data_IF_324252777774
#
_entry.id   IF_324252777774
#
_cell.length_a   1.000
_cell.length_b   1.000
_cell.length_c   1.000
_cell.angle_alpha   90.00
_cell.angle_beta   90.00
_cell.angle_gamma   90.00
#
_symmetry.space_group_name_H-M   'P 1'
#
loop_
_entity.id
_entity.type
_entity.pdbx_description
1 polymer ?
#
# COMPACT_ATOMS: atom_id res chain seq x y z
N UNK A 1 14.65 -3.44 2.73
CA UNK A 1 14.80 -2.09 1.67
C UNK A 1 14.55 -1.11 2.26
N UNK A 2 14.47 0.13 1.80
CA UNK A 2 15.61 1.38 2.71
C UNK A 2 13.67 2.07 1.97
N UNK A 3 12.64 2.43 2.40
CA UNK A 3 11.58 3.23 2.31
C UNK A 3 11.43 4.80 2.45
N UNK A 4 12.24 5.10 2.81
CA UNK A 4 12.27 6.63 3.40
C UNK A 4 12.16 7.71 2.56
N UNK A 5 12.99 6.91 1.57
CA UNK A 5 12.66 8.53 0.03
C UNK A 5 11.35 8.02 -0.70
N UNK A 6 10.44 7.02 -0.17
CA UNK A 6 9.51 6.45 -1.37
C UNK A 6 8.07 7.71 -0.96
N UNK A 7 7.67 7.49 -2.05
CA UNK A 7 6.58 8.72 -2.96
C UNK A 7 5.36 7.78 -2.08
N UNK A 8 4.92 8.01 -1.24
CA UNK A 8 3.31 7.47 -0.78
C UNK A 8 2.40 7.78 -1.54
N UNK A 9 1.00 7.01 -1.62
CA UNK A 9 -0.77 7.74 -2.00
C UNK A 9 -1.33 6.89 -1.39
N UNK A 10 -1.62 7.84 -0.73
CA UNK A 10 -2.83 7.55 0.04
C UNK A 10 -4.55 7.46 -0.20
N UNK A 11 -4.98 6.14 -0.19
CA UNK A 11 -6.60 5.35 -1.06
C UNK A 11 -7.22 6.88 -0.76
N UNK A 12 -7.96 6.99 -1.66
CA UNK A 12 -8.86 7.99 -1.77
C UNK A 12 -10.50 8.12 -0.86
N UNK A 13 -10.50 6.51 -0.50
CA UNK A 13 -11.23 5.95 0.13
C UNK A 13 -11.07 6.20 2.14
N UNK A 14 -9.78 6.46 2.23
CA UNK A 14 -9.22 6.79 3.34
C UNK A 14 -9.83 8.57 3.93
N UNK A 15 -11.12 7.90 5.03
CA UNK A 15 -11.38 9.42 5.53
C UNK A 15 -10.68 9.66 7.20
N UNK A 16 -10.68 10.60 7.27
CA UNK A 16 -10.22 10.81 8.88
C UNK A 16 -10.95 10.61 10.16
N UNK A 17 -12.42 10.30 9.56
CA UNK A 17 -13.43 9.52 10.07
C UNK A 17 -13.04 8.00 10.70
N UNK A 18 -11.99 7.39 10.04
CA UNK A 18 -11.48 6.25 10.88
C UNK A 18 -12.03 5.28 10.21
N UNK A 19 -12.07 5.04 8.60
CA UNK A 19 -12.59 3.41 7.93
C UNK A 19 -11.32 3.33 7.14
N UNK A 20 -10.61 2.11 7.03
CA UNK A 20 -9.81 1.55 6.04
C UNK A 20 -8.73 2.65 5.30
N UNK A 21 -7.66 2.86 5.69
CA UNK A 21 -6.34 3.67 5.53
C UNK A 21 -5.68 2.99 4.96
N UNK A 22 -5.13 3.27 3.74
CA UNK A 22 -4.25 2.07 2.92
C UNK A 22 -3.17 2.87 2.34
N UNK A 23 -2.24 2.82 2.21
CA UNK A 23 -1.15 4.22 1.94
C UNK A 23 -0.17 2.73 0.71
N UNK A 24 -0.02 3.27 -0.28
CA UNK A 24 0.80 2.53 -1.46
C UNK A 24 2.42 3.26 -1.97
N UNK A 25 3.40 3.27 -2.09
CA UNK A 25 3.75 3.31 -3.00
C UNK A 25 4.74 2.15 -4.17
N UNK A 26 4.95 2.70 -5.02
CA UNK A 26 5.83 2.68 -6.75
C UNK A 26 7.60 2.49 -5.66
N UNK A 27 7.96 1.66 -5.48
CA UNK A 27 9.69 1.84 -6.09
C UNK A 27 10.17 0.90 -6.67
N UNK A 28 11.53 0.34 -6.88
CA UNK A 28 12.14 -0.37 -8.01
C UNK A 28 11.79 -1.75 -7.16
N UNK A 29 11.09 -2.54 -8.40
CA UNK A 29 11.29 -4.20 -8.44
C UNK A 29 9.55 -4.31 -7.23
N UNK A 30 9.51 -3.54 -6.25
CA UNK A 30 8.08 -4.29 -5.92
C UNK A 30 7.29 -2.48 -5.50
N UNK A 31 5.83 -3.48 -5.11
CA UNK A 31 4.93 -2.19 -4.19
C UNK A 31 4.88 -2.47 -2.61
N UNK A 32 4.67 -1.32 -2.01
CA UNK A 32 5.06 -1.62 -0.63
C UNK A 32 3.43 -1.19 -0.14
N UNK A 33 2.51 -1.51 0.03
CA UNK A 33 1.54 -1.13 1.18
C UNK A 33 1.94 -1.36 2.65
N UNK A 34 1.24 0.08 3.11
CA UNK A 34 0.97 0.09 4.90
C UNK A 34 0.20 0.58 5.40
N UNK A 35 -0.16 0.53 6.41
CA UNK A 35 -1.43 1.01 7.06
C UNK A 35 -0.97 2.76 7.73
N UNK A 36 -2.10 3.48 6.87
CA UNK A 36 -1.66 4.56 6.73
C UNK A 36 -1.77 5.61 8.40
N UNK A 37 -2.45 4.61 9.25
CA UNK A 37 -2.35 4.94 10.66
C UNK A 37 -1.57 4.58 11.37
N UNK A 38 -0.91 4.05 10.81
CA UNK A 38 0.74 3.01 11.40
C UNK A 38 1.96 3.28 10.67
N UNK A 39 1.89 4.43 10.39
CA UNK A 39 3.32 4.62 9.08
C UNK A 39 4.75 4.03 9.26
N UNK A 40 5.28 4.01 10.55
CA UNK A 40 6.34 3.32 11.49
C UNK A 40 6.00 2.19 11.79
N UNK A 41 5.24 1.53 11.44
CA UNK A 41 4.69 -0.18 12.14
C UNK A 41 5.03 -1.20 10.58
N UNK A 42 4.80 -2.14 10.23
CA UNK A 42 5.27 -3.38 9.07
C UNK A 42 4.70 -2.92 7.98
N UNK A 43 5.46 -3.20 7.18
CA UNK A 43 4.54 -2.78 5.71
C UNK A 43 4.99 -4.05 4.69
N UNK A 44 4.11 -4.11 3.99
CA UNK A 44 3.74 -5.15 3.02
C UNK A 44 4.54 -4.91 1.75
N UNK A 45 5.16 -5.78 1.39
CA UNK A 45 6.12 -5.40 0.14
C UNK A 45 5.68 -7.02 -0.83
N UNK A 46 5.34 -6.26 -1.78
CA UNK A 46 4.76 -7.47 -3.03
C UNK A 46 5.61 -6.77 -4.36
N UNK A 47 5.99 -7.92 -5.17
CA UNK A 47 6.02 -7.45 -6.42
C UNK A 47 5.09 -6.73 -7.37
N UNK A 48 5.79 -6.77 -8.60
CA UNK A 48 4.49 -5.79 -9.39
C UNK A 48 3.50 -6.52 -9.71
N UNK A 49 3.92 -8.50 -10.10
CA UNK A 49 3.25 -9.05 -10.27
C UNK A 49 2.21 -9.75 -9.34
N UNK A 50 2.30 -9.54 -7.96
CA UNK A 50 1.65 -10.09 -6.82
C UNK A 50 1.00 -8.89 -6.87
N UNK A 51 1.02 -7.86 -6.58
CA UNK A 51 0.39 -6.61 -6.62
C UNK A 51 -0.86 -6.97 -7.17
N UNK A 52 -0.49 -6.82 -8.86
CA UNK A 52 -1.18 -6.68 -9.93
C UNK A 52 -2.37 -8.18 -9.93
N UNK A 53 -1.93 -9.21 -9.25
CA UNK A 53 -2.84 -10.43 -8.89
C UNK A 53 -4.03 -10.34 -7.82
N UNK A 54 -3.20 -9.39 -6.41
CA UNK A 54 -3.55 -8.89 -5.49
C UNK A 54 -5.07 -8.19 -6.02
N UNK A 55 -4.67 -7.24 -6.71
CA UNK A 55 -5.78 -5.96 -6.94
C UNK A 55 -7.11 -6.62 -8.43
N UNK A 56 -6.73 -7.40 -8.49
CA UNK A 56 -7.38 -8.17 -9.37
C UNK A 56 -8.35 -9.00 -8.63
N UNK A 57 -7.99 -9.99 -7.69
CA UNK A 57 -8.94 -10.94 -7.09
C UNK A 57 -9.92 -9.93 -6.24
N UNK A 58 -9.20 -8.84 -5.38
CA UNK A 58 -10.33 -7.80 -5.22
C UNK A 58 -11.05 -7.63 -5.25
N UNK A 59 -11.21 -7.33 -7.09
CA UNK A 59 -11.89 -6.47 -7.50
C UNK A 59 -12.79 -7.70 -8.11
N UNK A 60 -12.74 -8.66 -7.83
CA UNK A 60 -13.42 -9.83 -8.56
C UNK A 60 -13.63 -10.43 -7.19
N UNK A 61 -14.34 -9.83 -5.58
CA UNK A 61 -14.78 -10.48 -4.50
C UNK A 61 -16.18 -9.84 -4.71
#
# INVERSE_FOLDING_TARGET
MNLSTATWRKASRSSDKGDNCVEVASVPNIVALRDSKDPNGGNILLSHQNFRHLTHTLKNL
#
